data_IF_643384853997
#
_entry.id   IF_643384853997
#
_cell.length_a   1.000
_cell.length_b   1.000
_cell.length_c   1.000
_cell.angle_alpha   90.00
_cell.angle_beta   90.00
_cell.angle_gamma   90.00
#
_symmetry.space_group_name_H-M   'P 1'
#
loop_
_entity.id
_entity.type
_entity.pdbx_description
1 polymer ?
#
# COMPACT_ATOMS: atom_id res chain seq x y z
N UNK A 1 13.51 6.02 -25.66
CA UNK A 1 14.61 6.70 -25.19
C UNK A 1 14.07 7.62 -24.42
N UNK A 2 12.85 8.68 -24.53
CA UNK A 2 12.17 9.24 -23.42
C UNK A 2 12.18 8.62 -22.21
N UNK A 3 11.62 7.55 -21.82
CA UNK A 3 11.34 6.83 -20.79
C UNK A 3 12.41 6.46 -19.77
N UNK A 4 13.87 5.91 -20.20
CA UNK A 4 14.48 5.51 -19.33
C UNK A 4 15.05 6.65 -18.22
N UNK A 5 15.29 7.99 -18.67
CA UNK A 5 15.72 9.45 -17.92
C UNK A 5 14.70 9.60 -17.29
N UNK A 6 13.58 9.56 -17.77
CA UNK A 6 12.62 9.84 -16.78
C UNK A 6 12.27 9.43 -15.42
N UNK A 7 12.41 8.03 -15.77
CA UNK A 7 12.68 6.77 -14.89
C UNK A 7 13.45 6.65 -14.18
N UNK A 8 14.97 7.11 -13.84
CA UNK A 8 15.87 7.52 -12.78
C UNK A 8 15.90 9.04 -12.60
N UNK A 9 14.86 9.64 -12.93
CA UNK A 9 14.79 11.43 -12.42
C UNK A 9 13.47 10.71 -11.48
N UNK A 10 12.72 9.83 -11.62
CA UNK A 10 11.71 9.95 -10.44
C UNK A 10 11.93 10.12 -9.26
N UNK A 11 10.80 10.30 -8.61
CA UNK A 11 11.00 9.91 -6.93
C UNK A 11 10.81 8.32 -6.44
N UNK A 12 10.42 7.62 -7.06
CA UNK A 12 10.17 6.42 -6.95
C UNK A 12 11.73 5.43 -6.91
N UNK A 13 12.55 6.18 -8.35
CA UNK A 13 13.76 5.12 -8.38
C UNK A 13 14.97 5.85 -7.32
N UNK A 14 14.71 7.52 -6.91
CA UNK A 14 15.42 7.86 -5.88
C UNK A 14 14.95 7.69 -4.76
N UNK A 15 13.68 7.75 -4.62
CA UNK A 15 13.45 7.21 -2.91
C UNK A 15 13.96 5.61 -2.75
N UNK A 16 13.78 4.27 -3.70
CA UNK A 16 14.88 3.24 -3.44
C UNK A 16 15.87 3.31 -3.28
N UNK A 17 16.52 4.58 -4.02
CA UNK A 17 18.17 4.60 -4.00
C UNK A 17 18.41 4.55 -2.88
N UNK A 18 18.35 5.96 -2.12
CA UNK A 18 18.02 6.44 -1.04
C UNK A 18 18.24 5.39 -0.12
N UNK A 19 16.98 4.77 0.22
CA UNK A 19 16.70 3.82 1.26
C UNK A 19 18.16 2.54 0.79
N UNK A 20 18.48 2.43 -0.02
CA UNK A 20 19.60 1.13 -0.17
C UNK A 20 20.97 2.04 0.63
N UNK A 21 20.88 3.09 0.17
CA UNK A 21 22.59 4.17 0.75
C UNK A 21 21.97 4.90 2.09
N UNK A 22 20.94 4.66 2.75
CA UNK A 22 20.73 5.11 4.40
C UNK A 22 21.78 4.09 5.13
N UNK A 23 21.60 5.05 6.39
CA UNK A 23 22.42 4.06 7.65
C UNK A 23 21.86 3.03 8.00
N UNK A 24 20.56 2.54 7.87
CA UNK A 24 19.65 1.39 7.46
C UNK A 24 19.94 0.40 6.71
N UNK A 25 20.39 0.46 5.54
CA UNK A 25 20.34 0.39 4.24
C UNK A 25 21.33 -0.64 3.59
N UNK A 26 20.99 -1.81 2.89
CA UNK A 26 21.75 -2.74 2.76
C UNK A 26 23.56 -2.20 1.70
N UNK A 27 23.53 -1.09 1.72
CA UNK A 27 24.63 -0.78 0.83
C UNK A 27 25.63 -0.24 1.75
N UNK A 28 25.03 0.45 3.26
CA UNK A 28 25.91 1.56 4.05
C UNK A 28 26.98 1.22 4.72
N UNK A 29 27.27 -0.58 5.20
CA UNK A 29 28.55 -0.88 5.70
C UNK A 29 29.78 -1.06 4.47
N UNK A 30 29.10 -1.19 2.90
CA UNK A 30 29.88 -1.50 1.88
C UNK A 30 30.06 -3.07 1.58
N UNK A 31 29.30 -4.03 2.53
CA UNK A 31 29.56 -5.50 2.43
C UNK A 31 28.67 -5.83 1.22
N UNK A 32 27.88 -5.02 0.36
CA UNK A 32 27.08 -4.97 -0.51
C UNK A 32 27.11 -4.34 -2.04
N UNK A 33 27.48 -4.17 -3.29
CA UNK A 33 27.30 -3.21 -3.95
C UNK A 33 26.12 -3.40 -5.50
N UNK A 34 25.72 -2.34 -5.58
CA UNK A 34 24.98 -1.98 -6.96
C UNK A 34 25.61 -1.60 -7.92
N UNK A 35 25.41 -3.02 -9.20
CA UNK A 35 26.27 -3.17 -10.29
C UNK A 35 25.71 -2.25 -11.41
N UNK A 36 24.91 -2.49 -11.97
CA UNK A 36 23.74 -2.44 -12.40
C UNK A 36 22.00 -2.21 -12.24
N UNK A 37 21.49 -1.30 -13.05
CA UNK A 37 20.17 -1.31 -12.46
C UNK A 37 19.60 -1.25 -14.61
N UNK A 38 18.67 -2.04 -14.57
CA UNK A 38 18.28 -2.23 -16.05
C UNK A 38 16.67 -2.16 -15.57
N UNK A 39 16.22 -0.80 -15.95
CA UNK A 39 14.73 -0.33 -16.41
C UNK A 39 14.16 -1.44 -17.25
N UNK A 40 12.90 -2.17 -16.83
CA UNK A 40 12.33 -3.06 -17.61
C UNK A 40 10.73 -2.61 -17.59
N UNK A 41 10.28 -1.72 -16.97
CA UNK A 41 8.59 -1.11 -17.73
C UNK A 41 8.51 0.01 -16.95
N UNK A 42 7.94 1.24 -17.37
CA UNK A 42 7.60 2.35 -16.83
C UNK A 42 6.24 2.81 -17.16
N UNK A 43 5.26 3.00 -16.05
CA UNK A 43 3.65 3.04 -16.31
C UNK A 43 3.46 4.25 -16.00
N UNK A 44 3.08 5.28 -16.51
CA UNK A 44 2.90 6.50 -17.02
C UNK A 44 1.18 7.05 -16.12
N UNK A 45 1.10 7.78 -14.88
CA UNK A 45 -0.52 8.10 -14.64
C UNK A 45 -0.31 9.94 -15.11
N UNK A 46 -1.24 10.16 -16.36
CA UNK A 46 -0.88 11.31 -17.00
C UNK A 46 0.48 11.58 -17.13
N UNK A 47 1.08 13.23 -17.22
CA UNK A 47 2.39 13.40 -17.18
C UNK A 47 3.61 12.71 -16.11
N UNK A 48 3.06 12.05 -14.69
CA UNK A 48 4.05 11.13 -13.75
C UNK A 48 4.45 9.78 -13.57
N UNK A 49 5.23 9.40 -13.50
CA UNK A 49 5.74 7.66 -13.50
C UNK A 49 4.52 7.47 -12.11
N UNK A 50 4.13 6.39 -12.49
CA UNK A 50 2.95 5.56 -11.60
C UNK A 50 3.77 4.43 -11.07
N UNK A 51 3.89 3.81 -12.08
CA UNK A 51 5.26 2.31 -11.49
C UNK A 51 6.05 2.45 -12.34
N UNK A 52 7.49 1.79 -11.53
CA UNK A 52 8.42 1.21 -12.40
C UNK A 52 9.09 0.28 -11.91
N UNK A 53 8.97 -0.81 -13.03
CA UNK A 53 10.19 -2.26 -12.91
C UNK A 53 11.23 -2.29 -13.09
N UNK A 54 12.09 -2.82 -12.69
CA UNK A 54 13.54 -2.64 -12.68
C UNK A 54 13.85 -4.04 -12.13
N UNK A 55 14.85 -4.38 -12.64
CA UNK A 55 16.53 -5.34 -12.16
C UNK A 55 17.51 -4.24 -11.35
N UNK A 56 18.16 -4.16 -10.49
CA UNK A 56 18.85 -4.28 -9.42
C UNK A 56 19.85 -5.55 -9.60
N UNK A 57 21.22 -5.20 -10.12
CA UNK A 57 22.35 -6.34 -9.80
C UNK A 57 23.15 -5.62 -8.76
N UNK A 58 22.71 -6.34 -7.28
CA UNK A 58 23.32 -6.32 -6.72
C UNK A 58 23.89 -7.41 -6.16
N UNK A 59 25.20 -7.05 -5.52
CA UNK A 59 26.66 -8.52 -5.48
C UNK A 59 27.02 -8.12 -3.68
N UNK A 60 26.40 -8.96 -3.15
CA UNK A 60 27.69 -9.10 -1.78
C UNK A 60 29.03 -9.67 -2.08
N UNK A 61 29.90 -8.66 -1.65
CA UNK A 61 31.13 -8.86 -1.51
C UNK A 61 31.85 -10.11 -1.49
N UNK A 62 31.09 -10.29 -0.22
CA UNK A 62 31.85 -11.15 0.59
C UNK A 62 31.70 -12.91 -0.05
N UNK A 63 30.79 -13.25 -0.57
CA UNK A 63 30.51 -14.81 -1.19
C UNK A 63 30.39 -14.37 -2.78
N UNK A 64 30.17 -13.18 -3.45
CA UNK A 64 30.83 -12.95 -5.09
C UNK A 64 28.98 -13.68 -5.27
N UNK A 65 28.23 -13.72 -4.85
CA UNK A 65 26.86 -14.02 -4.76
C UNK A 65 26.24 -12.87 -4.86
N UNK A 66 25.04 -12.98 -6.23
CA UNK A 66 23.88 -11.99 -6.82
C UNK A 66 22.82 -12.03 -5.56
N UNK A 67 22.28 -11.40 -4.63
CA UNK A 67 21.06 -10.75 -4.24
C UNK A 67 20.34 -10.60 -4.89
N UNK A 68 18.70 -11.45 -5.14
CA UNK A 68 17.52 -11.28 -5.53
C UNK A 68 17.24 -9.36 -5.86
N UNK A 69 17.09 -8.91 -7.07
CA UNK A 69 16.80 -6.90 -6.55
C UNK A 69 15.51 -6.81 -7.99
N UNK A 70 14.77 -7.86 -7.91
CA UNK A 70 13.66 -7.50 -8.68
C UNK A 70 13.03 -6.16 -8.01
N UNK A 71 12.37 -5.04 -8.95
CA UNK A 71 11.50 -4.28 -7.68
C UNK A 71 10.84 -3.81 -8.82
N UNK A 72 9.75 -3.64 -8.29
CA UNK A 72 8.59 -3.01 -8.81
C UNK A 72 8.17 -1.96 -7.53
N UNK A 73 8.78 -0.56 -7.99
CA UNK A 73 8.60 0.55 -7.34
C UNK A 73 7.09 1.13 -8.00
N UNK A 74 5.94 1.14 -6.67
CA UNK A 74 5.16 2.09 -6.83
C UNK A 74 5.43 3.21 -5.87
N UNK A 75 6.28 3.54 -4.61
CA UNK A 75 6.31 4.10 -3.36
C UNK A 75 5.47 3.94 -2.55
N UNK A 76 5.41 5.28 -1.43
CA UNK A 76 4.72 5.27 -0.10
C UNK A 76 3.04 4.84 -0.14
N UNK A 77 2.55 4.58 0.46
CA UNK A 77 0.72 4.65 0.71
C UNK A 77 0.82 4.82 2.13
N UNK A 78 -0.84 5.01 2.18
CA UNK A 78 -1.46 5.45 3.29
C UNK A 78 -2.66 4.91 3.25
N UNK A 79 -2.90 4.13 4.13
CA UNK A 79 -4.85 3.31 4.75
C UNK A 79 -5.09 4.14 6.09
N UNK A 80 -6.85 4.08 6.29
CA UNK A 80 -7.20 4.97 7.16
C UNK A 80 -8.05 3.54 7.74
N UNK A 81 -8.18 3.22 8.88
CA UNK A 81 -9.09 2.81 9.45
C UNK A 81 -10.30 3.76 10.15
N UNK A 82 -11.36 3.62 9.39
CA UNK A 82 -12.12 5.12 9.70
C UNK A 82 -13.77 3.60 10.61
N UNK A 83 -13.33 4.41 12.04
CA UNK A 83 -14.42 3.46 13.02
C UNK A 83 -15.62 4.73 13.37
N UNK A 84 -17.25 4.17 12.79
CA UNK A 84 -18.12 5.02 13.50
C UNK A 84 -18.56 4.70 14.08
N UNK A 85 -19.02 5.36 14.95
CA UNK A 85 -19.91 4.76 15.99
C UNK A 85 -20.93 5.54 16.59
N UNK A 86 -22.19 4.57 16.30
CA UNK A 86 -23.55 5.16 16.09
C UNK A 86 -24.31 5.03 17.53
N UNK A 87 -24.93 6.23 17.51
CA UNK A 87 -26.23 6.71 18.51
C UNK A 87 -26.76 5.39 19.30
N UNK A 88 -26.71 4.32 18.87
CA UNK A 88 -27.05 3.17 19.28
C UNK A 88 -25.92 2.15 20.17
N UNK A 89 -25.06 2.91 20.12
CA UNK A 89 -23.65 2.20 20.75
C UNK A 89 -23.17 1.09 20.05
N UNK A 90 -23.47 0.93 18.61
CA UNK A 90 -22.21 -0.67 17.48
C UNK A 90 -21.68 0.27 17.10
N UNK A 91 -20.53 0.01 16.78
CA UNK A 91 -19.12 0.46 16.27
C UNK A 91 -19.76 -0.09 14.39
N UNK A 92 -19.01 0.58 13.76
CA UNK A 92 -18.62 0.00 11.63
C UNK A 92 -17.46 0.43 11.44
N UNK A 93 -16.84 -0.45 10.53
CA UNK A 93 -15.48 0.13 10.31
C UNK A 93 -15.99 -0.02 8.46
N UNK A 94 -15.74 1.54 7.99
CA UNK A 94 -15.81 1.42 6.94
C UNK A 94 -14.65 1.17 5.78
N UNK A 95 -14.86 0.10 5.19
CA UNK A 95 -14.51 -0.32 3.77
C UNK A 95 -14.71 -0.07 2.30
N UNK A 96 -13.70 0.31 1.11
CA UNK A 96 -14.18 -0.18 0.23
C UNK A 96 -14.04 -1.41 -0.44
N UNK A 97 -15.16 -1.61 -1.59
CA UNK A 97 -15.29 -2.45 -2.03
C UNK A 97 -14.81 -2.06 -3.71
N UNK A 98 -13.91 -2.80 -4.13
CA UNK A 98 -13.12 -2.37 -5.35
C UNK A 98 -13.19 -3.57 -6.22
N UNK A 99 -12.91 -3.16 -7.51
CA UNK A 99 -11.93 -4.44 -8.20
C UNK A 99 -10.56 -4.22 -8.64
N UNK A 100 -10.27 -5.44 -8.39
CA UNK A 100 -8.74 -5.73 -8.39
C UNK A 100 -8.46 -7.22 -8.94
N UNK A 101 -8.01 -6.16 -10.68
CA UNK A 101 -7.44 -7.41 -11.49
C UNK A 101 -6.40 -8.20 -11.26
N UNK A 102 -5.78 -8.15 -10.22
CA UNK A 102 -3.99 -8.77 -10.27
C UNK A 102 -5.13 -10.00 -9.43
N UNK A 103 -5.84 -9.91 -8.45
CA UNK A 103 -7.00 -11.20 -7.90
C UNK A 103 -7.77 -11.99 -8.59
N UNK A 104 -8.13 -11.36 -9.70
CA UNK A 104 -9.82 -11.39 -10.57
C UNK A 104 -10.99 -11.25 -9.39
N UNK A 105 -10.56 -10.44 -8.41
CA UNK A 105 -12.03 -10.64 -7.63
C UNK A 105 -12.55 -9.24 -7.36
N UNK A 106 -13.82 -9.01 -6.91
CA UNK A 106 -14.19 -7.70 -5.96
C UNK A 106 -13.36 -8.18 -4.62
N UNK A 107 -12.66 -6.94 -4.00
CA UNK A 107 -12.06 -7.15 -2.83
C UNK A 107 -12.67 -5.92 -1.90
N UNK A 108 -12.43 -6.26 -0.65
CA UNK A 108 -13.40 -5.37 0.84
C UNK A 108 -12.16 -4.92 1.23
N UNK A 109 -11.89 -3.57 0.95
CA UNK A 109 -10.18 -3.52 1.46
C UNK A 109 -10.31 -1.64 2.64
N UNK A 110 -9.70 -1.20 3.51
CA UNK A 110 -9.43 0.10 3.22
C UNK A 110 -9.42 1.08 2.80
N UNK A 111 -10.14 1.98 2.76
CA UNK A 111 -9.67 3.18 1.95
C UNK A 111 -8.41 3.48 1.87
N UNK A 112 -7.66 3.78 0.77
CA UNK A 112 -6.30 4.05 0.80
C UNK A 112 -5.60 4.88 -0.11
N UNK A 113 -4.48 5.92 -0.25
CA UNK A 113 -3.70 6.20 -0.80
C UNK A 113 -2.80 6.17 -1.21
N UNK A 114 -2.21 6.78 -2.42
CA UNK A 114 -0.81 6.77 -2.93
C UNK A 114 0.14 8.45 -2.42
N UNK A 115 0.78 8.04 -1.55
CA UNK A 115 1.69 9.70 -1.61
C UNK A 115 2.38 10.17 -2.97
N UNK A 116 1.74 11.26 -2.87
CA UNK A 116 2.01 12.51 -3.80
C UNK A 116 3.80 13.03 -3.32
N UNK A 117 5.15 13.32 -3.87
CA UNK A 117 6.00 13.41 -3.62
C UNK A 117 6.04 14.84 -3.49
N UNK A 118 5.05 15.71 -4.22
CA UNK A 118 5.21 17.31 -3.88
C UNK A 118 4.79 18.04 -2.41
N UNK A 119 4.44 17.92 -1.93
CA UNK A 119 4.28 18.46 -0.37
C UNK A 119 4.23 17.56 1.02
N UNK A 120 5.26 17.75 1.90
CA UNK A 120 5.50 17.24 3.08
C UNK A 120 4.12 17.04 3.78
N UNK A 121 2.79 17.31 3.32
CA UNK A 121 1.71 16.79 4.29
C UNK A 121 1.17 15.58 3.94
N UNK A 122 1.52 14.39 4.34
CA UNK A 122 1.28 13.05 4.11
C UNK A 122 -0.16 12.31 4.24
N UNK A 123 -0.42 13.94 5.46
CA UNK A 123 -1.50 13.23 5.87
C UNK A 123 -2.63 14.14 5.38
N UNK A 124 -2.71 15.34 5.04
CA UNK A 124 -3.64 15.69 3.94
C UNK A 124 -3.67 15.38 2.88
N UNK A 125 -2.56 14.66 1.81
CA UNK A 125 -3.06 13.65 0.61
C UNK A 125 -4.10 12.84 0.82
N UNK A 126 -3.64 11.65 2.20
CA UNK A 126 -4.19 10.86 2.66
C UNK A 126 -5.85 11.19 2.99
N UNK A 127 -6.07 12.42 3.67
CA UNK A 127 -7.47 12.76 3.78
C UNK A 127 -7.75 13.02 2.40
N UNK A 128 -7.18 14.06 1.65
CA UNK A 128 -8.32 14.25 0.28
C UNK A 128 -8.85 12.81 -0.24
N UNK A 129 -7.40 11.83 -0.86
CA UNK A 129 -8.07 10.60 -1.55
C UNK A 129 -9.32 9.88 -1.23
N UNK A 130 -9.12 9.71 0.72
CA UNK A 130 -9.68 8.94 1.46
C UNK A 130 -11.39 9.65 1.49
N UNK A 131 -10.83 10.64 1.65
CA UNK A 131 -12.69 11.88 0.94
C UNK A 131 -13.09 11.72 -0.30
N UNK A 132 -12.25 11.58 -1.13
CA UNK A 132 -12.46 11.13 -2.87
C UNK A 132 -13.37 9.59 -2.63
N UNK A 133 -12.18 8.77 -2.11
CA UNK A 133 -13.29 7.32 -2.04
C UNK A 133 -14.71 6.57 -1.15
N UNK A 134 -15.07 7.80 -0.06
CA UNK A 134 -15.91 7.69 1.34
C UNK A 134 -16.87 8.42 0.87
N UNK A 135 -16.81 9.81 0.67
CA UNK A 135 -17.46 11.02 0.30
C UNK A 135 -17.86 11.55 1.85
N UNK A 136 -17.24 11.41 2.79
CA UNK A 136 -16.98 12.20 4.00
C UNK A 136 -15.84 12.69 4.39
N UNK A 137 -16.07 14.04 4.85
CA UNK A 137 -15.12 15.24 5.19
C UNK A 137 -14.49 14.72 6.48
N UNK A 138 -13.04 14.30 6.48
CA UNK A 138 -11.92 14.46 7.05
C UNK A 138 -11.41 15.25 7.83
N UNK A 139 -11.18 15.26 9.51
CA UNK A 139 -10.27 16.64 9.62
C UNK A 139 -8.96 15.64 10.45
N UNK A 140 -7.75 16.37 9.68
CA UNK A 140 -6.42 16.06 9.80
C UNK A 140 -6.28 16.06 11.27
N UNK A 141 -6.37 17.11 11.98
CA UNK A 141 -6.43 16.91 13.90
C UNK A 141 -6.83 15.91 14.02
N UNK A 142 -7.87 15.16 13.95
CA UNK A 142 -8.45 14.23 14.48
C UNK A 142 -7.98 12.89 14.26
N UNK A 143 -6.91 12.56 13.01
CA UNK A 143 -6.40 11.20 12.65
C UNK A 143 -5.32 11.25 13.88
N UNK A 144 -5.26 9.54 13.96
CA UNK A 144 -4.20 9.02 15.11
C UNK A 144 -3.38 7.88 14.56
N UNK A 145 -2.09 8.55 13.70
CA UNK A 145 -1.31 7.57 13.46
C UNK A 145 -1.41 6.00 13.88
N UNK A 146 -1.53 4.77 13.53
CA UNK A 146 -1.58 3.64 14.32
C UNK A 146 0.30 3.41 14.28
N UNK A 147 0.69 3.65 12.75
CA UNK A 147 2.13 3.09 12.67
C UNK A 147 3.05 3.85 13.38
N UNK A 148 2.96 5.01 14.14
CA UNK A 148 3.67 5.39 14.74
C UNK A 148 3.88 5.12 16.05
N UNK A 149 3.11 4.04 16.47
CA UNK A 149 2.99 3.34 17.78
C UNK A 149 4.06 2.28 17.61
N UNK A 150 4.70 1.75 16.29
CA UNK A 150 5.99 0.81 16.07
C UNK A 150 7.13 1.39 16.66
N UNK A 151 7.94 0.63 17.02
CA UNK A 151 8.92 0.89 17.55
C UNK A 151 10.19 1.43 16.03
N UNK A 152 10.58 2.77 16.51
CA UNK A 152 11.46 3.43 15.56
C UNK A 152 12.36 2.93 14.65
N UNK A 153 13.11 1.91 14.90
CA UNK A 153 13.57 0.92 13.82
C UNK A 153 12.83 0.41 12.79
N UNK A 154 11.69 0.50 12.73
CA UNK A 154 10.78 -0.25 11.77
C UNK A 154 10.35 0.95 11.15
N UNK A 155 11.03 2.07 11.29
CA UNK A 155 10.69 3.14 10.27
C UNK A 155 9.57 3.96 10.61
N UNK A 156 8.48 3.31 11.36
CA UNK A 156 6.90 3.53 11.32
C UNK A 156 6.01 3.18 10.25
N UNK A 157 6.84 2.14 9.67
CA UNK A 157 5.85 1.91 8.39
C UNK A 157 5.62 -0.16 8.33
N UNK A 158 4.25 0.02 7.63
CA UNK A 158 3.71 -1.11 7.66
C UNK A 158 4.29 -1.74 6.09
N UNK A 159 4.36 -2.99 5.84
CA UNK A 159 4.46 -3.70 4.19
C UNK A 159 3.17 -4.26 3.97
N UNK A 160 2.50 -4.31 3.35
CA UNK A 160 0.89 -4.56 3.05
C UNK A 160 1.22 -5.82 1.89
N UNK A 161 1.83 -5.47 0.68
CA UNK A 161 1.89 -6.31 -0.41
C UNK A 161 3.48 -7.32 -0.19
N UNK A 162 2.91 -9.07 -0.20
CA UNK A 162 3.55 -9.99 -0.18
C UNK A 162 3.79 -9.74 -2.06
N UNK A 163 4.83 -8.98 -3.01
CA UNK A 163 5.14 -9.39 -4.60
C UNK A 163 5.70 -10.82 -4.38
N UNK A 164 5.05 -11.45 -5.00
CA UNK A 164 5.69 -13.37 -5.26
C UNK A 164 6.62 -13.22 -6.08
N UNK A 165 7.91 -13.87 -6.24
CA UNK A 165 9.45 -14.10 -6.69
C UNK A 165 9.72 -14.52 -7.91
N UNK A 166 7.97 -15.17 -8.34
CA UNK A 166 7.66 -15.95 -9.20
C UNK A 166 7.05 -15.57 -11.17
N UNK A 167 7.38 -14.62 -11.43
CA UNK A 167 7.38 -13.72 -12.42
C UNK A 167 8.99 -12.92 -13.27
N UNK A 168 9.02 -13.98 -13.92
CA UNK A 168 10.39 -14.08 -14.78
C UNK A 168 11.94 -13.94 -14.30
N UNK A 169 11.63 -15.50 -14.54
CA UNK A 169 13.15 -15.96 -14.80
C UNK A 169 13.24 -16.01 -16.31
N UNK A 170 13.36 -15.53 -16.74
CA UNK A 170 13.63 -15.40 -18.58
C UNK A 170 12.71 -15.78 -19.36
N UNK A 171 12.23 -14.60 -20.71
CA UNK A 171 11.51 -15.45 -21.45
C UNK A 171 12.01 -14.18 -22.61
N UNK A 172 12.63 -14.37 -24.36
CA UNK A 172 12.60 -13.92 -24.94
C UNK A 172 11.56 -12.97 -25.67
N UNK A 173 10.83 -12.36 -25.65
CA UNK A 173 9.44 -11.91 -26.24
C UNK A 173 9.53 -12.69 -28.10
N UNK A 174 7.68 -13.18 -27.42
CA UNK A 174 7.07 -13.97 -28.52
C UNK A 174 6.08 -14.85 -28.20
N UNK A 175 6.00 -14.99 -27.14
CA UNK A 175 4.97 -16.04 -26.99
C UNK A 175 4.12 -15.65 -25.66
N UNK A 176 3.73 -14.71 -25.13
CA UNK A 176 3.08 -14.43 -24.38
C UNK A 176 1.51 -14.81 -23.86
N UNK A 177 0.88 -15.03 -24.61
CA UNK A 177 -0.85 -15.63 -25.24
C UNK A 177 -0.57 -17.26 -24.12
N UNK A 178 0.24 -18.09 -24.00
CA UNK A 178 -0.42 -19.36 -24.22
C UNK A 178 -0.10 -20.01 -22.45
N UNK A 179 1.18 -19.20 -21.47
CA UNK A 179 1.55 -19.27 -20.53
C UNK A 179 0.82 -18.83 -19.07
N UNK A 180 -0.28 -18.10 -19.47
CA UNK A 180 -1.25 -17.85 -18.62
C UNK A 180 -1.80 -18.91 -17.76
N UNK A 181 -1.65 -19.95 -18.37
CA UNK A 181 -2.50 -21.55 -17.37
C UNK A 181 -1.79 -22.16 -16.77
N UNK A 182 -0.30 -22.06 -16.45
CA UNK A 182 0.64 -23.17 -16.00
C UNK A 182 1.26 -22.38 -14.42
N UNK A 183 0.83 -21.01 -13.99
CA UNK A 183 1.38 -21.07 -12.94
C UNK A 183 0.74 -21.12 -11.83
N UNK A 184 0.38 -22.47 -11.51
CA UNK A 184 -1.14 -22.92 -10.26
C UNK A 184 -0.36 -23.56 -9.62
N UNK A 185 1.12 -24.04 -9.22
CA UNK A 185 1.74 -25.01 -8.69
C UNK A 185 3.25 -25.12 -7.30
N UNK A 186 3.61 -23.81 -7.67
CA UNK A 186 4.57 -23.82 -6.75
C UNK A 186 4.23 -22.95 -5.73
N UNK A 187 4.76 -23.61 -4.39
CA UNK A 187 4.32 -23.38 -3.12
C UNK A 187 4.84 -21.88 -3.05
N UNK A 188 3.47 -21.28 -2.18
CA UNK A 188 3.38 -20.27 -1.92
C UNK A 188 4.39 -19.51 -0.48
N UNK A 189 5.42 -18.19 -0.46
CA UNK A 189 5.80 -18.31 0.54
C UNK A 189 5.60 -16.11 0.23
N UNK A 190 5.14 -15.61 1.39
CA UNK A 190 4.65 -14.37 1.44
C UNK A 190 6.11 -13.60 2.08
N UNK A 191 6.88 -12.83 1.07
CA UNK A 191 8.22 -11.85 0.87
C UNK A 191 7.67 -10.83 0.57
N UNK A 192 8.52 -9.83 1.31
CA UNK A 192 9.07 -8.13 1.01
C UNK A 192 9.62 -8.38 -0.33
N UNK A 193 8.93 -9.09 -1.60
CA UNK A 193 10.23 -9.68 -2.50
C UNK A 193 10.42 -9.15 -3.64
N UNK A 194 9.31 -7.76 -4.14
CA UNK A 194 9.72 -7.11 -5.23
C UNK A 194 8.91 -5.57 -5.53
N UNK A 195 8.38 -5.73 -4.31
CA UNK A 195 7.64 -4.05 -4.16
C UNK A 195 8.68 -3.48 -2.64
N UNK A 196 8.40 -2.13 -3.01
CA UNK A 196 9.01 -1.27 -2.08
C UNK A 196 7.97 -0.86 -1.17
N UNK A 197 6.81 -0.95 -1.63
CA UNK A 197 5.37 -0.12 -0.68
C UNK A 197 5.72 -0.31 0.87
N UNK A 198 6.30 0.85 1.04
CA UNK A 198 5.67 1.05 2.69
C UNK A 198 4.06 1.80 3.00
N UNK A 199 4.07 1.67 4.28
CA UNK A 199 2.53 2.10 4.07
C UNK A 199 2.34 2.74 5.50
N UNK A 200 1.34 3.74 5.60
CA UNK A 200 1.03 4.28 6.82
C UNK A 200 -0.34 3.89 7.41
N UNK A 201 -0.52 3.53 8.62
CA UNK A 201 -1.62 3.67 8.80
C UNK A 201 -2.47 4.65 10.36
N UNK A 202 -3.65 5.10 9.66
CA UNK A 202 -4.43 6.06 10.80
C UNK A 202 -5.45 5.61 11.17
N UNK A 203 -5.89 5.81 12.05
CA UNK A 203 -7.21 5.89 12.96
C UNK A 203 -8.16 6.50 12.46
N UNK A 204 -9.46 6.93 12.38
CA UNK A 204 -10.05 8.40 12.37
C UNK A 204 -11.55 7.88 13.16
N UNK A 205 -11.93 8.18 14.18
CA UNK A 205 -12.93 7.92 14.60
C UNK A 205 -14.38 9.17 14.41
N UNK A 206 -15.29 8.81 14.32
CA UNK A 206 -16.60 9.61 14.09
C UNK A 206 -17.54 8.93 15.20
N UNK A 207 -18.66 10.13 15.79
CA UNK A 207 -19.94 9.56 16.35
C UNK A 207 -21.02 10.09 14.66
N UNK A 208 -21.96 9.37 14.95
CA UNK A 208 -22.73 9.63 13.81
C UNK A 208 -24.15 9.35 14.19
N UNK A 209 -24.93 9.81 13.78
CA UNK A 209 -26.13 9.01 13.69
C UNK A 209 -26.66 7.82 12.57
N UNK A 210 -27.55 6.40 13.36
CA UNK A 210 -27.88 5.58 12.44
C UNK A 210 -28.40 5.80 10.94
N UNK A 211 -28.60 7.17 10.60
CA UNK A 211 -29.54 7.49 9.32
C UNK A 211 -27.96 7.85 8.41
N UNK A 212 -26.75 8.57 9.18
CA UNK A 212 -25.55 8.66 7.90
C UNK A 212 -24.88 7.13 7.65
N UNK A 213 -25.05 6.06 8.50
CA UNK A 213 -24.43 4.88 8.33
C UNK A 213 -25.64 4.41 7.16
N UNK A 214 -26.98 4.55 7.13
CA UNK A 214 -27.51 4.41 5.93
C UNK A 214 -27.73 4.71 4.81
N UNK A 215 -27.39 5.83 4.77
CA UNK A 215 -26.60 6.30 3.70
C UNK A 215 -25.61 6.90 2.94
N UNK A 216 -24.28 5.67 3.75
CA UNK A 216 -22.98 5.45 3.49
C UNK A 216 -22.83 4.44 2.98
N UNK A 217 -23.96 3.27 3.33
CA UNK A 217 -23.67 2.06 3.10
C UNK A 217 -24.50 1.31 1.44
N UNK A 218 -23.16 1.14 0.61
CA UNK A 218 -23.63 0.84 -0.46
C UNK A 218 -23.68 2.22 -1.79
N UNK A 219 -22.88 3.14 -1.34
CA UNK A 219 -23.00 4.39 -1.70
C UNK A 219 -21.81 3.79 -2.56
N UNK A 220 -22.27 4.42 -4.07
CA UNK A 220 -21.03 4.36 -5.00
C UNK A 220 -20.59 5.70 -5.40
N UNK A 221 -19.43 5.55 -5.24
CA UNK A 221 -17.71 6.47 -5.27
C UNK A 221 -16.90 6.45 -6.30
N UNK A 222 -15.91 6.84 -6.46
CA UNK A 222 -14.64 7.28 -7.18
C UNK A 222 -15.13 8.07 -8.66
N UNK A 223 -13.38 7.99 -9.27
CA UNK A 223 -13.86 9.00 -9.99
C UNK A 223 -14.20 7.77 -11.14
N UNK A 224 -15.89 7.60 -11.72
CA UNK A 224 -16.04 6.70 -12.93
C UNK A 224 -15.77 6.71 -14.49
N UNK A 225 -15.32 7.80 -14.40
CA UNK A 225 -14.58 8.55 -16.19
C UNK A 225 -13.32 7.63 -16.05
N UNK A 226 -12.57 7.67 -14.95
CA UNK A 226 -11.04 7.32 -14.94
C UNK A 226 -11.46 5.70 -14.77
N UNK A 227 -12.07 5.06 -14.68
CA UNK A 227 -12.62 3.43 -14.32
C UNK A 227 -11.93 3.06 -13.04
N UNK A 228 -12.48 3.91 -11.66
CA UNK A 228 -12.52 3.57 -10.63
C UNK A 228 -14.00 3.31 -9.75
N UNK A 229 -14.14 2.04 -9.79
CA UNK A 229 -15.68 1.75 -9.39
C UNK A 229 -15.86 1.51 -8.10
N UNK A 230 -16.03 2.53 -7.14
CA UNK A 230 -15.68 2.15 -6.03
C UNK A 230 -17.55 2.65 -5.17
N UNK A 231 -17.37 0.94 -3.93
CA UNK A 231 -18.69 1.08 -3.19
C UNK A 231 -18.22 0.80 -1.71
N UNK A 232 -18.86 1.96 -1.32
CA UNK A 232 -18.81 1.82 0.12
C UNK A 232 -19.11 0.69 0.71
N UNK A 233 -18.89 0.33 2.21
CA UNK A 233 -19.30 -0.48 2.58
C UNK A 233 -19.17 -0.70 4.14
N UNK A 234 -19.85 -0.71 5.53
CA UNK A 234 -19.87 -0.45 6.60
C UNK A 234 -20.08 -1.67 6.95
N UNK A 235 -19.01 -2.12 7.87
CA UNK A 235 -19.05 -3.82 8.62
C UNK A 235 -18.85 -3.13 10.19
N UNK A 236 -19.71 -4.19 11.12
CA UNK A 236 -19.76 -4.18 12.06
C UNK A 236 -18.20 -4.45 12.65
N UNK A 237 -17.09 -3.85 13.37
CA UNK A 237 -16.39 -3.58 13.91
C UNK A 237 -15.90 -4.72 14.75
N UNK A 238 -17.03 -5.68 15.50
CA UNK A 238 -16.85 -6.84 16.17
C UNK A 238 -16.60 -8.40 15.28
N UNK A 239 -17.05 -8.29 13.71
CA UNK A 239 -17.04 -9.05 12.73
C UNK A 239 -15.78 -8.36 11.16
N UNK A 240 -15.30 -7.37 11.58
CA UNK A 240 -14.46 -6.78 10.75
C UNK A 240 -12.93 -7.95 10.30
N UNK A 241 -12.20 -8.80 11.35
CA UNK A 241 -11.62 -9.72 11.41
C UNK A 241 -11.57 -10.83 10.80
N UNK A 242 -12.77 -11.05 10.29
CA UNK A 242 -13.61 -12.58 9.28
C UNK A 242 -14.12 -12.07 7.94
N UNK A 243 -14.40 -10.79 7.38
CA UNK A 243 -15.21 -10.17 6.74
C UNK A 243 -14.06 -10.04 5.21
N UNK A 244 -12.40 -10.18 5.54
CA UNK A 244 -11.79 -9.50 4.60
C UNK A 244 -10.42 -10.64 4.70
N UNK A 245 -9.88 -10.84 4.11
CA UNK A 245 -8.47 -10.87 3.71
C UNK A 245 -7.27 -9.87 3.38
N UNK A 246 -7.84 -9.03 3.21
CA UNK A 246 -6.76 -7.70 3.00
C UNK A 246 -5.89 -7.34 4.36
N UNK A 247 -4.69 -7.70 3.80
CA UNK A 247 -3.17 -7.21 4.77
C UNK A 247 -3.92 -5.68 5.21
N UNK A 248 -4.18 -5.08 4.96
CA UNK A 248 -4.65 -3.51 5.21
C UNK A 248 -5.15 -3.63 6.31
N UNK A 249 -6.57 -3.97 6.44
CA UNK A 249 -7.48 -4.13 7.67
C UNK A 249 -7.16 -5.45 8.24
N UNK A 250 -6.19 -6.33 8.49
CA UNK A 250 -5.81 -7.22 9.15
C UNK A 250 -4.76 -6.39 9.82
N UNK A 251 -3.68 -5.91 9.14
CA UNK A 251 -2.86 -5.09 9.67
C UNK A 251 -3.11 -3.78 11.06
N UNK A 252 -4.28 -3.22 10.12
CA UNK A 252 -4.97 -2.19 10.68
C UNK A 252 -5.38 -2.52 12.43
N UNK A 253 -6.35 -3.33 12.28
CA UNK A 253 -7.01 -4.34 13.47
C UNK A 253 -6.04 -4.29 14.58
N UNK A 254 -5.05 -5.21 14.16
CA UNK A 254 -3.71 -5.89 15.32
C UNK A 254 -2.96 -4.17 15.51
N UNK A 255 -2.46 -3.45 15.15
CA UNK A 255 -2.22 -2.03 15.58
C UNK A 255 -3.16 -1.32 16.62
N UNK A 256 -4.49 -1.42 16.35
CA UNK A 256 -5.53 -0.63 16.70
C UNK A 256 -5.80 -1.31 17.92
N UNK A 257 -5.83 -2.47 17.63
CA UNK A 257 -6.19 -3.34 19.46
C UNK A 257 -5.18 -3.33 20.28
N UNK A 258 -3.57 -3.35 20.17
CA UNK A 258 -2.70 -3.64 20.51
C UNK A 258 -2.79 -2.50 21.25
N UNK A 259 -2.12 -1.12 20.26
CA UNK A 259 -2.81 0.18 20.74
C UNK A 259 -3.97 0.50 21.73
N UNK A 260 -4.75 0.35 21.73
CA UNK A 260 -6.16 0.33 22.70
C UNK A 260 -5.38 -0.23 24.22
N UNK A 261 -5.06 -1.61 23.82
CA UNK A 261 -4.56 -2.45 25.03
C UNK A 261 -3.97 -1.65 26.17
N UNK A 262 -3.05 -1.07 25.73
CA UNK A 262 -1.92 -0.34 26.23
C UNK A 262 -2.06 0.81 26.49
N UNK A 263 -3.17 1.67 26.33
CA UNK A 263 -3.98 3.07 26.48
C UNK A 263 -3.01 3.93 25.58
N UNK A 264 -2.47 3.59 24.15
CA UNK A 264 -2.00 4.54 23.18
C UNK A 264 -2.89 5.28 22.29
N UNK A 265 -4.01 4.82 22.72
CA UNK A 265 -4.93 5.25 21.47
C UNK A 265 -6.31 6.11 22.32
N UNK A 266 -5.96 7.59 22.35
CA UNK A 266 -6.68 8.51 22.78
C UNK A 266 -8.62 8.18 23.09
N UNK A 267 -8.52 8.55 24.37
CA UNK A 267 -10.23 8.42 24.45
C UNK A 267 -10.73 9.75 23.76
N UNK A 268 -11.89 9.98 22.85
CA UNK A 268 -12.24 11.41 22.38
C UNK A 268 -13.99 10.75 22.30
#
# INVERSE_FOLDING_TARGET
MFCCRNAIDSSLFKNWLRNLESETGILADGTMTLKEVIIQGVDMFGERIGFLKFKADILDKESGHKVPGIVFARGPAVAVLILLESDDGETYAVLTEQVRVPTGKVVLELPAGMLDDDEGDFVGTAVREVEEEIGIKLKKEDMVDLTAFLDPSTGHRIFPSPVIKAIFSSMSYNVCVIWLVVAFSLGVSLVQGGCDEEMSVFLYRLQVEQETIKQLQGKETGLREHGEFIKVRLVPYRELWRKTADAKVLMSIGLYEMAQRVGLVPMH
#
